data_IF_032399994681
#
_entry.id   IF_032399994681
#
_cell.length_a   1.000
_cell.length_b   1.000
_cell.length_c   1.000
_cell.angle_alpha   90.00
_cell.angle_beta   90.00
_cell.angle_gamma   90.00
#
_symmetry.space_group_name_H-M   'P 1'
#
loop_
_entity.id
_entity.type
_entity.pdbx_description
1 polymer ?
#
# COMPACT_ATOMS: atom_id res chain seq x y z
N UNK A 1 10.69 -11.70 -0.11
CA UNK A 1 10.10 -12.53 -1.15
C UNK A 1 9.56 -11.34 -2.39
N UNK A 2 8.11 -10.96 -2.04
CA UNK A 2 7.19 -10.56 -2.93
C UNK A 2 7.73 -8.87 -2.99
N UNK A 3 8.41 -8.50 -2.32
CA UNK A 3 8.48 -6.64 -2.61
C UNK A 3 10.37 -7.06 -3.30
N UNK A 4 10.99 -8.14 -3.44
CA UNK A 4 12.20 -7.91 -4.42
C UNK A 4 11.53 -8.03 -5.59
N UNK A 5 11.14 -9.28 -5.66
CA UNK A 5 10.32 -9.49 -7.31
C UNK A 5 9.72 -8.61 -7.47
N UNK A 6 9.00 -7.96 -7.42
CA UNK A 6 8.32 -6.69 -7.67
C UNK A 6 9.11 -5.25 -8.00
N UNK A 7 9.77 -4.93 -7.05
CA UNK A 7 11.36 -4.30 -7.49
C UNK A 7 11.92 -4.51 -8.63
N UNK A 8 12.46 -5.50 -8.71
CA UNK A 8 13.53 -6.36 -9.53
C UNK A 8 12.44 -6.29 -10.99
N UNK A 9 11.47 -6.21 -11.26
CA UNK A 9 10.26 -6.39 -12.50
C UNK A 9 9.80 -4.67 -12.48
N UNK A 10 10.11 -3.83 -11.81
CA UNK A 10 9.92 -2.38 -12.06
C UNK A 10 10.72 -1.69 -13.01
N UNK A 11 12.24 -2.19 -12.49
CA UNK A 11 13.45 -1.62 -12.91
C UNK A 11 13.75 -2.36 -14.25
N UNK A 12 13.48 -3.76 -14.22
CA UNK A 12 13.26 -4.53 -15.51
C UNK A 12 12.39 -3.96 -16.67
N UNK A 13 10.97 -3.54 -16.41
CA UNK A 13 10.17 -2.98 -17.56
C UNK A 13 10.96 -1.65 -17.60
N UNK A 14 11.38 -0.33 -16.41
CA UNK A 14 11.70 0.55 -16.88
C UNK A 14 13.16 0.81 -17.71
N UNK A 15 14.55 -0.45 -17.63
CA UNK A 15 14.88 -0.63 -18.51
C UNK A 15 14.69 -0.77 -20.10
N UNK A 16 13.92 -1.56 -19.92
CA UNK A 16 13.55 -2.21 -21.46
C UNK A 16 12.53 -1.33 -22.46
N UNK A 17 11.96 -0.61 -21.60
CA UNK A 17 10.88 0.54 -22.23
C UNK A 17 11.37 2.13 -22.32
N UNK A 18 12.55 2.15 -21.10
CA UNK A 18 12.90 3.46 -21.12
C UNK A 18 11.99 4.76 -20.94
N UNK A 19 11.36 3.96 -19.61
CA UNK A 19 10.45 4.69 -18.95
C UNK A 19 10.76 5.68 -17.34
N UNK A 20 10.22 6.62 -17.74
CA UNK A 20 11.07 7.73 -16.43
C UNK A 20 10.43 7.03 -14.92
N UNK A 21 12.33 6.75 -14.08
CA UNK A 21 12.14 6.28 -12.74
C UNK A 21 11.55 7.12 -11.85
N UNK A 22 10.70 8.47 -12.37
CA UNK A 22 9.95 9.40 -11.30
C UNK A 22 8.96 9.45 -11.71
N UNK A 23 8.33 8.17 -12.14
CA UNK A 23 7.12 8.27 -12.52
C UNK A 23 6.23 6.64 -12.38
N UNK A 24 6.66 5.94 -11.55
CA UNK A 24 6.53 4.92 -10.95
C UNK A 24 5.76 4.69 -10.00
N UNK A 25 4.30 3.92 -10.25
CA UNK A 25 3.03 4.65 -9.28
C UNK A 25 2.73 2.42 -9.21
N UNK A 26 2.22 2.66 -7.83
CA UNK A 26 1.47 1.29 -7.46
C UNK A 26 0.10 1.38 -7.27
N UNK A 27 -0.50 1.12 -8.02
CA UNK A 27 -2.14 0.48 -7.47
C UNK A 27 -2.95 -0.91 -7.54
N UNK A 28 -3.73 -0.75 -6.69
CA UNK A 28 -4.45 -1.94 -6.30
C UNK A 28 -5.54 -1.74 -6.00
N UNK A 29 -6.38 -3.47 -6.05
CA UNK A 29 -8.00 -3.05 -4.70
C UNK A 29 -7.52 -4.36 -3.85
N UNK A 30 -8.39 -4.38 -3.08
CA UNK A 30 -8.10 -5.44 -1.76
C UNK A 30 -6.90 -5.65 -1.36
N UNK A 31 -6.71 -6.98 -1.49
CA UNK A 31 -5.54 -7.42 -0.79
C UNK A 31 -4.07 -7.24 -1.80
N UNK A 32 -4.55 -6.37 -3.11
CA UNK A 32 -3.23 -5.80 -3.78
C UNK A 32 -3.37 -4.12 -3.10
N UNK A 33 -4.07 -3.67 -2.73
CA UNK A 33 -4.18 -2.81 -1.44
C UNK A 33 -2.91 -2.80 -0.24
N UNK A 34 -3.01 -3.73 0.45
CA UNK A 34 -1.76 -3.84 1.48
C UNK A 34 -0.73 -3.93 0.56
N UNK A 35 -0.79 -4.51 -0.77
CA UNK A 35 0.40 -4.52 -1.13
C UNK A 35 1.11 -3.19 -1.32
N UNK A 36 -0.06 -2.30 -2.23
CA UNK A 36 0.81 -1.05 -2.26
C UNK A 36 0.67 -0.52 -1.46
N UNK A 37 0.42 -0.74 0.03
CA UNK A 37 1.00 0.19 1.14
C UNK A 37 2.35 -0.46 1.58
N UNK A 38 2.21 -1.95 1.47
CA UNK A 38 3.95 -2.13 2.12
C UNK A 38 4.75 -1.86 1.05
N UNK A 39 4.56 -1.52 -0.13
CA UNK A 39 5.39 -1.24 -1.55
C UNK A 39 5.90 0.63 -1.46
N UNK A 40 4.77 1.06 -0.86
CA UNK A 40 5.12 2.66 -0.49
C UNK A 40 5.85 2.71 0.73
N UNK A 41 5.86 1.70 1.57
CA UNK A 41 6.65 1.61 2.98
C UNK A 41 8.07 1.26 2.65
N UNK A 42 7.64 0.15 1.81
CA UNK A 42 8.97 -0.77 2.16
C UNK A 42 9.99 -0.14 1.02
N UNK A 43 9.44 0.40 -0.22
CA UNK A 43 10.29 0.80 -1.12
C UNK A 43 10.25 2.63 -2.11
N UNK A 44 9.95 3.21 -0.98
CA UNK A 44 9.46 4.96 -1.41
C UNK A 44 10.59 5.19 -2.27
N UNK A 45 11.83 4.84 -2.28
CA UNK A 45 12.79 5.25 -3.75
C UNK A 45 12.71 5.15 -4.74
N UNK A 46 11.61 3.71 -5.25
CA UNK A 46 11.18 3.27 -6.44
C UNK A 46 9.81 4.17 -6.30
N UNK A 47 8.95 3.33 -5.81
CA UNK A 47 7.21 3.87 -6.32
C UNK A 47 6.94 5.54 -5.34
N UNK A 48 6.86 6.05 -6.46
CA UNK A 48 6.59 7.62 -6.26
C UNK A 48 5.07 7.57 -5.13
N UNK A 49 4.34 7.29 -5.45
CA UNK A 49 2.84 7.35 -5.12
C UNK A 49 1.91 6.25 -5.33
N UNK A 50 1.26 5.85 -3.93
CA UNK A 50 0.36 4.74 -4.11
C UNK A 50 -0.89 5.02 -4.40
N UNK A 51 -2.12 4.25 -4.65
CA UNK A 51 -3.51 4.10 -4.89
C UNK A 51 -3.74 2.93 -4.76
N UNK A 52 -5.46 3.35 -4.18
CA UNK A 52 -6.11 2.00 -4.01
C UNK A 52 -7.50 2.04 -3.78
N UNK A 53 -8.04 0.83 -4.13
CA UNK A 53 -9.63 1.02 -4.03
C UNK A 53 -9.96 -0.61 -3.11
N UNK A 54 -10.32 0.04 -2.55
CA UNK A 54 -10.57 -1.06 -0.48
C UNK A 54 -9.45 -1.29 -0.07
N UNK A 55 -9.33 -1.85 0.94
CA UNK A 55 -8.05 -2.12 1.46
C UNK A 55 -7.48 -0.80 2.41
N UNK A 56 -6.96 -1.59 3.71
CA UNK A 56 -6.47 -0.44 4.58
C UNK A 56 -4.78 -1.19 4.70
N UNK A 57 -3.96 -0.41 5.40
CA UNK A 57 -2.56 -0.88 5.78
C UNK A 57 -2.99 -1.95 6.68
N UNK A 58 -2.16 -3.09 6.69
CA UNK A 58 -2.37 -4.00 7.92
C UNK A 58 -1.53 -3.13 8.98
N UNK A 59 -1.45 -3.60 9.93
CA UNK A 59 -0.94 -3.03 11.42
C UNK A 59 0.42 -3.85 11.38
N UNK A 60 0.56 -4.38 11.05
CA UNK A 60 2.43 -5.45 10.92
C UNK A 60 2.92 -4.26 10.27
N UNK A 61 2.24 -3.78 8.49
CA UNK A 61 3.44 -2.87 8.04
C UNK A 61 2.89 -1.64 8.65
N UNK A 62 1.63 -1.01 9.07
CA UNK A 62 2.02 0.24 9.54
C UNK A 62 2.86 0.45 11.02
N UNK A 63 3.41 -0.76 12.03
CA UNK A 63 4.16 -0.50 12.75
C UNK A 63 5.96 -1.18 12.20
N UNK A 64 6.22 -1.53 11.08
CA UNK A 64 7.28 -1.79 10.49
C UNK A 64 7.90 -0.34 9.95
N UNK A 65 6.81 0.63 9.53
CA UNK A 65 6.83 1.49 8.59
C UNK A 65 8.20 2.99 9.16
N UNK A 66 8.33 3.40 7.89
CA UNK A 66 9.25 4.80 8.23
C UNK A 66 8.58 5.41 7.75
N UNK A 67 7.88 6.37 9.20
CA UNK A 67 7.01 7.27 9.11
C UNK A 67 7.68 8.22 8.82
N UNK A 68 9.16 9.16 8.33
CA UNK A 68 10.16 9.82 8.02
C UNK A 68 10.10 9.90 6.32
N UNK A 69 9.66 8.85 5.52
CA UNK A 69 9.75 9.07 4.40
C UNK A 69 8.40 8.47 3.67
N UNK A 70 7.77 9.34 3.89
CA UNK A 70 5.68 8.68 3.32
C UNK A 70 5.70 8.99 1.91
N UNK A 71 5.12 8.26 1.10
CA UNK A 71 4.97 8.28 -0.34
C UNK A 71 3.46 9.12 -0.58
N UNK A 72 3.10 9.85 -1.51
CA UNK A 72 1.98 10.25 -1.85
C UNK A 72 0.60 8.67 -1.36
N UNK A 73 -1.03 9.11 -0.91
CA UNK A 73 -1.55 7.96 -1.02
C UNK A 73 -2.41 8.80 -1.85
N UNK A 74 -2.81 7.88 -2.91
CA UNK A 74 -4.73 8.40 -3.11
C UNK A 74 -5.27 7.19 -2.83
N UNK A 75 -6.45 6.82 -1.76
CA UNK A 75 -7.19 5.64 -1.19
C UNK A 75 -8.57 6.05 -1.53
N UNK A 76 -9.46 5.37 -2.05
CA UNK A 76 -11.17 5.39 -2.29
C UNK A 76 -11.22 4.31 -2.16
N UNK A 77 -12.32 3.97 -0.02
CA UNK A 77 -12.73 2.87 0.50
C UNK A 77 -14.71 3.18 0.17
N UNK A 78 -15.29 1.94 0.60
CA UNK A 78 -16.70 2.74 1.23
C UNK A 78 -16.75 2.24 1.84
N UNK A 79 -17.77 3.16 3.12
CA UNK A 79 -18.41 3.92 4.41
C UNK A 79 -19.01 2.53 5.01
N UNK A 80 -19.56 1.38 3.99
CA UNK A 80 -20.02 0.41 4.16
C UNK A 80 -20.01 -0.92 3.40
N UNK A 81 -18.47 -0.94 3.63
CA UNK A 81 -18.06 -2.13 3.29
C UNK A 81 -17.73 -3.18 4.74
N UNK A 82 -17.88 -4.90 4.88
CA UNK A 82 -18.17 -5.70 5.65
C UNK A 82 -17.08 -6.35 5.62
N UNK A 83 -16.22 -6.20 4.83
CA UNK A 83 -15.09 -6.99 5.02
C UNK A 83 -13.53 -6.34 5.12
N UNK A 84 -13.06 -5.29 4.79
CA UNK A 84 -12.17 -4.53 5.13
C UNK A 84 -13.05 -2.94 5.53
N UNK A 85 -12.60 -2.74 7.28
CA UNK A 85 -13.90 -1.65 7.75
C UNK A 85 -12.63 -0.28 7.28
N UNK A 86 -13.81 0.92 6.94
CA UNK A 86 -13.15 1.84 7.03
C UNK A 86 -12.38 2.58 8.39
N UNK A 87 -12.88 1.99 9.15
CA UNK A 87 -12.83 2.51 11.06
C UNK A 87 -11.41 1.58 11.60
N UNK A 88 -10.89 0.41 10.69
CA UNK A 88 -10.01 -0.65 10.69
C UNK A 88 -10.56 -2.21 11.80
N UNK A 89 -10.04 -2.51 11.93
CA UNK A 89 -10.28 -3.99 13.03
C UNK A 89 -8.52 -4.35 13.23
N UNK A 90 -8.25 -3.36 14.92
CA UNK A 90 -7.22 -4.35 15.49
C UNK A 90 -7.17 -5.39 15.93
N UNK A 91 -8.45 -5.61 16.32
CA UNK A 91 -8.39 -6.47 17.55
C UNK A 91 -8.64 -8.36 16.32
N UNK A 92 -8.59 -7.81 14.66
CA UNK A 92 -9.24 -9.28 13.88
C UNK A 92 -10.41 -9.65 14.16
N UNK A 93 -11.44 -8.91 14.52
CA UNK A 93 -12.89 -9.45 14.98
C UNK A 93 -13.50 -10.23 14.10
N UNK A 94 -12.63 -9.72 12.68
CA UNK A 94 -13.71 -10.17 11.54
C UNK A 94 -12.88 -11.22 10.82
N UNK A 95 -11.69 -11.85 11.06
CA UNK A 95 -10.91 -12.43 10.43
C UNK A 95 -10.42 -12.41 9.32
N UNK A 96 -10.00 -11.08 8.72
CA UNK A 96 -9.76 -10.44 7.34
C UNK A 96 -7.91 -9.99 7.88
N UNK A 97 -8.00 -10.02 8.99
CA UNK A 97 -6.02 -9.19 9.62
C UNK A 97 -6.11 -7.93 9.91
N UNK A 98 -5.69 -7.97 11.31
CA UNK A 98 -5.35 -6.47 11.84
C UNK A 98 -4.71 -5.73 10.74
N UNK A 99 -5.93 -4.61 10.82
CA UNK A 99 -5.51 -3.54 9.99
C UNK A 99 -6.14 -2.06 10.57
N UNK A 100 -5.43 -0.80 10.33
CA UNK A 100 -5.08 0.36 10.80
C UNK A 100 -6.71 0.94 10.27
N UNK A 101 -7.66 2.15 10.64
CA UNK A 101 -8.55 2.66 10.01
C UNK A 101 -7.86 3.75 9.04
N UNK A 102 -8.78 4.65 8.15
CA UNK A 102 -8.35 4.83 6.63
C UNK A 102 -7.71 6.07 6.86
N UNK A 103 -7.90 6.98 7.76
CA UNK A 103 -7.61 7.90 8.35
C UNK A 103 -6.07 8.07 8.85
N UNK A 104 -5.98 6.95 9.55
CA UNK A 104 -4.70 6.75 9.73
C UNK A 104 -3.75 5.97 8.87
N UNK A 105 -4.19 6.08 7.47
CA UNK A 105 -3.40 5.11 6.98
C UNK A 105 -3.00 5.65 5.47
N UNK A 106 -3.55 6.71 5.64
CA UNK A 106 -3.16 8.04 4.69
C UNK A 106 -2.16 8.92 5.07
N UNK A 107 -1.99 8.63 6.16
CA UNK A 107 -1.03 9.59 7.30
C UNK A 107 0.48 9.16 7.17
N UNK A 108 0.31 7.83 7.21
CA UNK A 108 1.53 6.73 8.18
C UNK A 108 2.74 7.58 7.23
#
# INVERSE_FOLDING_TARGET
MICSFIKTLAAFLQQKYNLDSEKIFCTGMSNVGYMSYLLGCEAPDIFKAISLITGCMMRCIYELCNKYDPVPVFHVHGTKESTILCHGDLENKYKWGSHMDVESTIKF
#
